data_IF_197935786557
#
_entry.id   IF_197935786557
#
_cell.length_a   1.000
_cell.length_b   1.000
_cell.length_c   1.000
_cell.angle_alpha   90.00
_cell.angle_beta   90.00
_cell.angle_gamma   90.00
#
_symmetry.space_group_name_H-M   'P 1'
#
loop_
_entity.id
_entity.type
_entity.pdbx_description
1 polymer ?
#
# COMPACT_ATOMS: atom_id res chain seq x y z
N UNK A 1 -28.69 -9.44 -17.51
CA UNK A 1 -27.67 -8.44 -18.20
C UNK A 1 -27.86 -7.27 -16.59
N UNK A 2 -29.09 -6.55 -16.88
CA UNK A 2 -29.66 -5.61 -15.48
C UNK A 2 -29.71 -6.64 -13.72
N UNK A 3 -29.99 -7.44 -14.12
CA UNK A 3 -30.39 -8.56 -12.55
C UNK A 3 -28.68 -9.26 -12.81
N UNK A 4 -28.24 -9.30 -13.68
CA UNK A 4 -27.04 -9.87 -13.07
C UNK A 4 -25.83 -8.85 -12.68
N UNK A 5 -25.54 -7.64 -13.20
CA UNK A 5 -25.03 -6.58 -13.01
C UNK A 5 -25.21 -5.81 -11.25
N UNK A 6 -26.56 -6.04 -11.04
CA UNK A 6 -27.09 -5.64 -9.66
C UNK A 6 -26.73 -6.79 -8.74
N UNK A 7 -26.61 -8.40 -9.14
CA UNK A 7 -26.02 -8.98 -8.52
C UNK A 7 -24.66 -9.10 -8.00
N UNK A 8 -24.00 -8.51 -9.48
CA UNK A 8 -22.90 -8.19 -8.69
C UNK A 8 -22.31 -7.31 -8.13
N UNK A 9 -22.96 -6.03 -7.83
CA UNK A 9 -22.69 -5.04 -7.20
C UNK A 9 -23.10 -5.29 -5.95
N UNK A 10 -24.17 -5.88 -6.01
CA UNK A 10 -24.65 -6.20 -4.58
C UNK A 10 -23.87 -6.77 -3.40
N UNK A 11 -22.93 -7.66 -4.64
CA UNK A 11 -21.36 -8.39 -3.69
C UNK A 11 -20.35 -7.95 -2.83
N UNK A 12 -20.44 -6.29 -3.49
CA UNK A 12 -19.27 -6.00 -2.64
C UNK A 12 -19.88 -5.00 -2.03
N UNK A 13 -19.70 -5.17 -0.96
CA UNK A 13 -19.91 -4.24 0.31
C UNK A 13 -18.49 -3.21 0.19
N UNK A 14 -18.91 -1.91 0.20
CA UNK A 14 -17.97 -0.54 -0.29
C UNK A 14 -17.85 0.13 1.22
N UNK A 15 -16.86 0.20 2.24
CA UNK A 15 -17.09 1.55 2.88
C UNK A 15 -17.63 2.80 3.04
N UNK A 16 -18.13 3.34 3.37
CA UNK A 16 -18.79 4.67 3.26
C UNK A 16 -18.09 5.58 3.24
N UNK A 17 -16.70 5.33 3.70
CA UNK A 17 -15.48 6.35 3.37
C UNK A 17 -15.07 6.09 2.28
N UNK A 18 -15.20 5.41 1.11
CA UNK A 18 -14.72 4.97 0.14
C UNK A 18 -15.78 4.95 -1.16
N UNK A 19 -16.77 4.69 -0.37
CA UNK A 19 -18.09 4.28 -1.52
C UNK A 19 -17.93 5.02 -2.88
N UNK A 20 -17.85 6.21 -2.92
CA UNK A 20 -17.42 7.60 -4.12
C UNK A 20 -16.56 8.00 -4.86
N UNK A 21 -15.38 6.65 -4.23
CA UNK A 21 -14.03 6.27 -5.19
C UNK A 21 -14.85 5.42 -6.41
N UNK A 22 -15.48 4.53 -6.37
CA UNK A 22 -15.74 3.30 -7.28
C UNK A 22 -17.11 3.85 -7.55
N UNK A 23 -17.15 3.06 -9.35
CA UNK A 23 -18.16 2.78 -9.92
C UNK A 23 -18.07 1.70 -10.91
N UNK A 24 -18.83 1.10 -10.83
CA UNK A 24 -19.46 -0.37 -11.49
C UNK A 24 -20.23 0.02 -12.46
N UNK A 25 -20.14 -1.39 -13.78
CA UNK A 25 -20.72 -1.55 -14.78
C UNK A 25 -20.68 -2.96 -15.50
N UNK A 26 -21.50 -3.16 -16.19
CA UNK A 26 -21.03 -4.55 -17.60
C UNK A 26 -20.75 -3.35 -18.55
N UNK A 27 -19.53 -4.01 -19.51
CA UNK A 27 -19.38 -3.56 -20.81
C UNK A 27 -18.98 -4.42 -21.25
N UNK A 28 -19.29 -4.67 -22.63
CA UNK A 28 -18.26 -5.84 -23.83
C UNK A 28 -18.01 -7.25 -22.78
N UNK A 29 -18.89 -7.56 -22.54
CA UNK A 29 -18.85 -9.05 -21.68
C UNK A 29 -18.02 -9.00 -20.19
N UNK A 30 -17.83 -8.00 -19.75
CA UNK A 30 -17.00 -7.64 -18.78
C UNK A 30 -17.51 -6.84 -17.27
N UNK A 31 -17.32 -7.48 -16.37
CA UNK A 31 -17.76 -6.55 -15.17
C UNK A 31 -16.65 -5.38 -14.72
N UNK A 32 -17.25 -4.31 -15.10
CA UNK A 32 -16.40 -3.49 -14.59
C UNK A 32 -16.34 -2.49 -13.28
N UNK A 33 -14.75 -2.47 -12.82
CA UNK A 33 -14.88 -1.73 -11.77
C UNK A 33 -14.17 -0.74 -11.55
N UNK A 34 -14.25 0.44 -11.38
CA UNK A 34 -13.84 1.79 -11.90
C UNK A 34 -13.03 2.65 -10.72
N UNK A 35 -11.81 3.32 -10.59
CA UNK A 35 -12.00 4.18 -9.59
C UNK A 35 -11.61 5.25 -9.94
N UNK A 36 -12.83 6.67 -9.49
CA UNK A 36 -12.45 8.00 -9.99
C UNK A 36 -11.49 8.66 -9.19
N UNK A 37 -10.94 8.20 -8.20
CA UNK A 37 -10.08 9.12 -7.00
C UNK A 37 -9.23 7.60 -6.27
N UNK A 38 -8.39 8.19 -5.93
CA UNK A 38 -7.49 7.21 -4.44
C UNK A 38 -8.96 6.55 -3.37
N UNK A 39 -8.88 5.68 -3.24
CA UNK A 39 -9.98 5.12 -1.78
C UNK A 39 -9.19 5.01 -0.95
N UNK A 40 -8.63 5.91 -0.21
CA UNK A 40 -7.95 6.03 1.18
C UNK A 40 -8.38 5.73 2.42
N UNK A 41 -7.39 5.14 2.86
CA UNK A 41 -7.60 4.83 4.61
C UNK A 41 -6.82 5.17 5.66
N UNK A 42 -6.92 6.45 6.08
CA UNK A 42 -6.15 7.06 6.73
C UNK A 42 -6.01 5.86 8.27
N UNK A 43 -4.89 5.87 8.61
CA UNK A 43 -4.32 4.79 9.93
C UNK A 43 -3.39 5.94 10.49
N UNK A 44 -3.18 5.39 11.81
CA UNK A 44 -2.21 6.42 12.60
C UNK A 44 -1.40 5.35 13.25
N UNK A 45 -0.04 5.36 13.17
CA UNK A 45 1.04 4.31 13.63
C UNK A 45 0.41 4.37 15.34
N UNK A 46 0.53 3.32 15.77
CA UNK A 46 0.65 2.49 17.26
C UNK A 46 2.04 3.57 17.55
N UNK A 47 1.60 4.12 18.75
CA UNK A 47 2.77 4.10 20.19
C UNK A 47 4.16 2.98 20.46
N UNK A 48 3.15 1.81 20.64
CA UNK A 48 3.97 0.71 20.85
C UNK A 48 4.58 -0.11 19.43
N UNK A 49 5.98 -0.46 19.27
CA UNK A 49 6.46 -1.04 18.38
C UNK A 49 6.37 -2.52 18.13
N UNK A 50 5.58 -3.20 19.03
CA UNK A 50 4.71 -4.59 19.08
C UNK A 50 3.43 -4.20 17.72
N UNK A 51 2.82 -3.50 18.16
CA UNK A 51 1.85 -3.08 17.67
C UNK A 51 1.90 -2.42 16.41
N UNK A 52 2.89 -1.61 16.17
CA UNK A 52 3.19 -1.08 14.72
C UNK A 52 3.80 -2.29 13.64
N UNK A 53 4.50 -3.26 14.38
CA UNK A 53 5.06 -3.99 13.65
C UNK A 53 4.20 -5.30 13.24
N UNK A 54 2.71 -5.24 14.41
CA UNK A 54 2.01 -6.59 13.87
C UNK A 54 0.73 -5.38 12.81
N UNK A 55 0.74 -4.35 12.82
CA UNK A 55 -0.26 -3.48 11.88
C UNK A 55 0.77 -3.14 10.61
N UNK A 56 2.17 -3.26 10.07
CA UNK A 56 2.42 -2.70 8.95
C UNK A 56 2.58 -4.66 8.25
N UNK A 57 2.74 -5.40 9.57
CA UNK A 57 3.15 -6.61 8.69
C UNK A 57 1.78 -7.59 8.12
N UNK A 58 0.50 -7.35 9.39
CA UNK A 58 -0.89 -7.71 8.36
C UNK A 58 -0.85 -6.54 7.33
N UNK A 59 -1.00 -5.42 7.12
CA UNK A 59 -1.05 -4.64 6.07
C UNK A 59 -0.23 -5.52 4.62
N UNK A 60 1.02 -5.75 4.74
CA UNK A 60 1.68 -6.43 4.08
C UNK A 60 1.33 -7.87 3.88
N UNK A 61 0.61 -8.55 4.41
CA UNK A 61 0.32 -9.79 4.18
C UNK A 61 -0.76 -9.76 3.83
N UNK A 62 -2.08 -8.99 4.53
CA UNK A 62 -3.33 -8.67 3.48
C UNK A 62 -2.92 -8.08 1.74
N UNK A 63 -2.32 -7.38 1.53
CA UNK A 63 -1.63 -7.20 0.01
C UNK A 63 -1.29 -8.23 -0.69
N UNK A 64 -0.56 -9.28 -0.09
CA UNK A 64 0.04 -10.56 -0.53
C UNK A 64 -0.89 -11.58 -0.49
N UNK A 65 -1.89 -12.16 0.31
CA UNK A 65 -2.58 -13.04 0.35
C UNK A 65 -4.34 -12.67 0.15
N UNK A 66 -4.84 -11.76 0.24
CA UNK A 66 -6.14 -11.14 -0.20
C UNK A 66 -6.43 -10.60 -1.65
N UNK A 67 -6.14 -9.42 -1.42
CA UNK A 67 -5.71 -8.31 -2.86
C UNK A 67 -4.99 -7.21 -2.67
N UNK A 68 -4.13 -6.96 -3.78
CA UNK A 68 -2.94 -5.98 -4.15
C UNK A 68 -3.52 -4.65 -3.76
N UNK A 69 -3.12 -3.63 -2.57
CA UNK A 69 -3.40 -2.22 -2.25
C UNK A 69 -2.04 -1.96 -2.01
N UNK A 70 -1.87 -0.76 -2.11
CA UNK A 70 -0.88 0.25 -1.30
C UNK A 70 -0.21 0.64 0.16
N UNK A 71 0.18 -0.08 0.47
CA UNK A 71 0.40 -0.19 2.35
C UNK A 71 1.25 1.41 2.32
N UNK A 72 1.60 2.05 3.28
CA UNK A 72 2.59 3.34 3.52
C UNK A 72 3.76 2.97 3.57
N UNK A 73 4.50 2.18 3.66
CA UNK A 73 5.71 1.20 2.76
C UNK A 73 5.77 1.05 1.47
N UNK A 74 4.90 0.64 0.63
CA UNK A 74 4.83 0.33 -0.76
C UNK A 74 4.56 1.58 -1.24
N UNK A 75 3.57 2.91 -0.98
CA UNK A 75 3.37 3.85 -1.19
C UNK A 75 4.74 5.16 -1.48
N UNK A 76 4.68 5.31 -0.34
CA UNK A 76 6.42 6.10 0.52
C UNK A 76 7.32 5.47 0.52
N UNK A 77 7.48 4.52 1.23
CA UNK A 77 9.15 3.56 1.67
C UNK A 77 9.77 2.95 0.95
N UNK A 78 11.15 2.46 1.23
CA UNK A 78 12.08 1.99 0.23
C UNK A 78 11.74 0.92 -0.34
N UNK A 79 10.75 0.47 -1.02
CA UNK A 79 10.40 -0.61 -1.80
C UNK A 79 8.56 0.32 -2.37
N UNK A 80 8.74 0.72 -3.12
CA UNK A 80 7.99 2.33 -3.42
C UNK A 80 8.39 2.06 -5.24
N UNK A 81 7.51 1.19 -5.72
CA UNK A 81 7.58 1.17 -6.94
C UNK A 81 6.94 2.47 -7.84
N UNK A 82 6.21 3.57 -6.48
CA UNK A 82 6.13 4.91 -7.44
C UNK A 82 7.12 6.02 -7.12
N UNK A 83 8.06 5.37 -6.25
CA UNK A 83 9.36 6.45 -5.55
C UNK A 83 10.37 5.31 -5.65
N UNK A 84 10.58 4.48 -6.66
CA UNK A 84 11.62 3.81 -7.14
C UNK A 84 13.18 4.56 -7.03
N UNK A 85 12.99 5.41 -8.03
CA UNK A 85 14.08 6.42 -8.28
C UNK A 85 15.25 6.36 -6.62
N UNK A 86 14.04 7.16 -5.76
CA UNK A 86 14.30 7.83 -4.47
C UNK A 86 14.72 6.97 -3.42
N UNK A 87 14.14 5.92 -3.57
CA UNK A 87 14.20 4.48 -2.96
C UNK A 87 15.19 3.59 -3.14
N UNK A 88 15.91 3.52 -4.83
CA UNK A 88 17.49 3.55 -4.64
C UNK A 88 18.54 4.71 -3.83
N UNK A 89 18.15 5.71 -4.04
CA UNK A 89 19.10 6.79 -3.99
C UNK A 89 19.16 6.55 -2.05
N UNK A 90 18.16 6.10 -1.75
CA UNK A 90 17.67 6.03 -0.13
C UNK A 90 18.99 4.86 0.61
N UNK A 91 18.77 3.80 -0.06
CA UNK A 91 19.55 2.72 0.25
C UNK A 91 21.41 2.74 -0.01
N UNK A 92 21.62 4.24 -0.81
CA UNK A 92 23.25 4.36 -0.76
C UNK A 92 23.02 5.36 0.19
N UNK A 93 22.18 6.08 0.40
CA UNK A 93 22.83 7.30 1.68
C UNK A 93 22.27 7.06 3.06
N UNK A 94 21.68 5.69 3.13
CA UNK A 94 21.42 5.19 4.27
C UNK A 94 22.06 4.69 5.36
N UNK A 95 23.64 4.37 5.31
CA UNK A 95 24.53 4.21 5.95
C UNK A 95 25.37 5.36 6.39
N UNK A 96 24.93 6.50 5.60
CA UNK A 96 25.85 7.50 5.59
C UNK A 96 24.78 8.37 7.07
N UNK A 97 23.49 8.13 6.64
CA UNK A 97 22.47 9.15 7.32
C UNK A 97 23.02 8.92 9.13
N UNK A 98 23.32 8.17 9.80
CA UNK A 98 23.96 7.70 10.97
C UNK A 98 25.05 8.02 11.33
N UNK A 99 26.09 8.72 10.43
CA UNK A 99 27.69 8.84 11.02
C UNK A 99 27.74 10.22 10.13
N UNK A 100 26.95 10.83 9.56
CA UNK A 100 27.37 11.91 8.85
C UNK A 100 25.97 13.34 9.18
N UNK A 101 26.63 14.73 9.41
CA UNK A 101 25.48 15.38 9.27
C UNK A 101 25.17 16.03 8.12
N UNK A 102 23.67 16.58 7.83
CA UNK A 102 23.61 16.48 6.72
C UNK A 102 24.20 17.93 6.21
N UNK A 103 24.74 18.79 6.92
CA UNK A 103 26.06 19.61 6.02
C UNK A 103 26.72 19.06 5.63
N UNK A 104 27.52 17.86 5.76
CA UNK A 104 28.40 16.88 5.56
C UNK A 104 27.88 16.24 4.06
N UNK A 105 26.56 15.47 4.15
CA UNK A 105 26.21 14.59 3.35
C UNK A 105 25.49 15.97 2.05
N UNK A 106 25.30 17.24 2.85
CA UNK A 106 24.83 18.37 1.35
C UNK A 106 26.47 18.57 0.32
N UNK A 107 27.54 18.91 1.08
CA UNK A 107 28.54 19.11 0.77
C UNK A 107 29.39 17.30 -0.25
N UNK A 108 29.04 16.53 -0.06
CA UNK A 108 28.87 15.58 -0.18
C UNK A 108 28.30 15.50 -2.04
N UNK A 109 26.85 15.47 -1.93
CA UNK A 109 26.21 15.58 -3.04
C UNK A 109 26.59 17.01 -3.68
N UNK A 110 27.16 17.89 -3.18
CA UNK A 110 27.30 18.58 -4.01
C UNK A 110 29.28 19.18 -4.49
N UNK A 111 29.66 17.49 -4.63
CA UNK A 111 30.71 17.55 -4.99
C UNK A 111 31.12 17.06 -6.25
N UNK A 112 31.12 17.92 -7.34
CA UNK A 112 31.36 17.82 -8.65
C UNK A 112 32.46 16.88 -8.97
N UNK A 113 33.47 16.54 -7.72
CA UNK A 113 34.21 15.20 -8.19
C UNK A 113 34.09 13.76 -7.74
N UNK A 114 33.06 13.87 -6.64
CA UNK A 114 32.25 12.52 -6.51
C UNK A 114 31.37 12.04 -7.34
N UNK A 115 32.24 10.54 -8.17
CA UNK A 115 30.89 10.15 -8.56
C UNK A 115 30.28 9.31 -8.38
N UNK A 116 28.60 9.63 -8.20
CA UNK A 116 27.11 8.89 -7.37
C UNK A 116 26.85 7.74 -7.95
N UNK A 117 26.41 6.64 -7.56
CA UNK A 117 25.23 5.92 -8.20
C UNK A 117 24.50 6.84 -8.73
N UNK A 118 24.25 5.51 -9.94
CA UNK A 118 23.20 6.07 -10.88
C UNK A 118 21.57 6.52 -10.56
N UNK A 119 21.25 6.66 -9.92
CA UNK A 119 19.94 6.95 -9.26
C UNK A 119 20.11 8.41 -9.11
N UNK A 120 21.29 8.73 -7.80
CA UNK A 120 21.39 9.84 -7.97
C UNK A 120 21.94 10.72 -8.49
N UNK A 121 23.03 10.20 -9.29
CA UNK A 121 23.21 10.69 -10.46
C UNK A 121 21.98 11.82 -11.20
N UNK A 122 21.39 10.39 -11.87
CA UNK A 122 20.36 10.80 -12.43
C UNK A 122 19.05 11.80 -11.92
N UNK A 123 18.84 11.77 -10.79
CA UNK A 123 18.56 12.92 -10.06
C UNK A 123 19.21 14.19 -9.79
N UNK A 124 19.59 14.27 -9.63
CA UNK A 124 20.75 15.83 -9.82
C UNK A 124 21.03 15.90 -11.37
N UNK A 125 21.03 15.26 -12.23
CA UNK A 125 20.82 15.50 -13.54
C UNK A 125 19.72 16.06 -13.99
N UNK A 126 18.16 15.38 -13.24
CA UNK A 126 17.20 15.21 -13.76
C UNK A 126 16.80 17.33 -13.58
N UNK A 127 16.87 17.27 -11.86
CA UNK A 127 16.89 18.68 -10.67
C UNK A 127 18.13 19.68 -10.70
N UNK A 128 18.75 19.23 -11.29
CA UNK A 128 20.38 20.15 -10.93
C UNK A 128 20.92 19.82 -9.77
N UNK A 129 22.31 20.41 -9.93
CA UNK A 129 23.38 19.55 -8.69
C UNK A 129 23.42 21.24 -7.89
N UNK A 130 22.54 21.50 -7.55
CA UNK A 130 22.86 22.77 -6.57
C UNK A 130 21.96 22.83 -5.20
N UNK A 131 22.35 23.41 -4.37
CA UNK A 131 21.95 23.87 -2.88
C UNK A 131 20.78 23.36 -2.63
N UNK A 132 19.27 23.89 -3.74
CA UNK A 132 17.84 23.34 -3.53
C UNK A 132 17.66 21.99 -3.35
N UNK A 133 18.25 21.66 -4.91
CA UNK A 133 17.51 20.38 -5.38
C UNK A 133 18.52 19.25 -4.71
N UNK A 134 19.59 19.46 -3.68
CA UNK A 134 19.85 18.78 -2.84
C UNK A 134 19.45 18.79 -1.80
N UNK A 135 19.09 19.99 -1.08
CA UNK A 135 18.44 19.73 -0.23
C UNK A 135 16.78 18.59 -0.01
N UNK A 136 16.44 19.01 -1.16
CA UNK A 136 14.89 18.56 -1.54
C UNK A 136 15.46 16.45 -2.01
N UNK A 137 16.28 16.59 -2.09
CA UNK A 137 16.34 14.83 -2.22
C UNK A 137 16.73 14.38 -0.77
N UNK A 138 17.30 15.29 -0.21
CA UNK A 138 17.93 14.82 1.40
C UNK A 138 16.71 14.54 2.16
N UNK A 139 15.87 15.92 2.19
CA UNK A 139 14.41 16.22 2.86
C UNK A 139 13.83 15.05 2.67
N UNK A 140 13.31 14.00 1.09
CA UNK A 140 12.99 12.64 0.82
C UNK A 140 13.62 11.63 1.87
N UNK A 141 14.85 11.59 1.91
CA UNK A 141 15.79 10.59 2.33
C UNK A 141 15.36 10.30 3.63
N UNK A 142 15.52 11.28 4.29
CA UNK A 142 15.34 12.06 6.18
C UNK A 142 13.80 11.13 6.17
N UNK A 143 12.98 11.21 5.12
CA UNK A 143 12.03 11.62 5.63
C UNK A 143 11.22 9.71 5.31
N UNK A 144 11.94 8.67 4.56
CA UNK A 144 12.09 7.75 3.92
C UNK A 144 12.79 6.53 5.53
N UNK A 145 13.87 7.33 5.81
CA UNK A 145 14.56 6.92 7.05
C UNK A 145 13.83 6.43 8.32
N UNK A 146 12.98 7.82 8.73
CA UNK A 146 11.40 7.95 9.03
C UNK A 146 10.79 7.05 9.46
N UNK A 147 10.57 6.83 8.40
CA UNK A 147 9.12 6.14 7.91
C UNK A 147 9.33 4.22 8.16
N UNK A 148 10.54 4.19 7.50
CA UNK A 148 11.69 3.35 7.88
C UNK A 148 11.59 2.51 9.69
N UNK A 149 11.74 3.81 10.27
CA UNK A 149 12.15 3.48 11.78
C UNK A 149 10.59 3.51 12.01
N UNK A 150 9.96 4.48 12.08
CA UNK A 150 8.33 3.81 12.43
C UNK A 150 7.65 2.71 12.03
N UNK A 151 7.96 1.89 10.76
CA UNK A 151 7.29 0.89 10.51
C UNK A 151 7.85 -0.42 10.97
N UNK A 152 9.41 -0.51 11.54
CA UNK A 152 9.79 -0.75 12.47
C UNK A 152 10.71 -2.47 11.95
N UNK A 153 10.02 -2.99 11.17
CA UNK A 153 9.86 -3.98 10.52
C UNK A 153 8.92 -4.30 9.04
N UNK A 154 9.13 -5.21 8.29
CA UNK A 154 8.96 -5.43 6.75
C UNK A 154 8.05 -7.03 6.84
N UNK A 155 7.70 -7.67 6.51
CA UNK A 155 7.28 -9.14 6.48
C UNK A 155 8.44 -9.78 5.76
N UNK A 156 8.97 -10.47 6.31
CA UNK A 156 9.99 -11.69 6.26
C UNK A 156 9.75 -12.38 4.29
N UNK A 157 10.42 -13.21 3.74
CA UNK A 157 10.30 -14.21 2.65
C UNK A 157 10.13 -15.55 3.58
N UNK A 158 8.59 -15.97 3.71
CA UNK A 158 8.58 -17.24 4.81
C UNK A 158 7.11 -17.24 5.07
N UNK A 159 6.14 -16.57 4.61
CA UNK A 159 4.99 -16.20 5.07
C UNK A 159 3.99 -17.09 5.71
N UNK A 160 3.67 -17.79 5.93
CA UNK A 160 2.39 -18.70 6.84
C UNK A 160 3.70 -18.82 7.84
N UNK A 161 4.77 -18.87 8.36
CA UNK A 161 5.17 -18.96 9.62
C UNK A 161 5.36 -18.32 10.31
N UNK A 162 5.87 -16.93 9.62
CA UNK A 162 5.57 -15.78 9.70
C UNK A 162 3.63 -15.06 10.07
N UNK A 163 3.06 -15.59 9.09
CA UNK A 163 1.57 -15.28 9.61
C UNK A 163 1.31 -15.95 10.71
N UNK A 164 1.06 -17.25 11.01
CA UNK A 164 0.94 -17.98 11.91
C UNK A 164 1.92 -17.32 13.58
N UNK A 165 3.09 -16.80 13.29
CA UNK A 165 3.27 -16.18 14.75
C UNK A 165 2.94 -14.68 14.85
N UNK A 166 2.74 -14.21 13.82
CA UNK A 166 2.35 -12.72 14.35
C UNK A 166 0.83 -13.03 14.93
N UNK A 167 -0.06 -14.26 14.71
CA UNK A 167 -1.85 -14.50 14.86
C UNK A 167 -1.28 -14.89 16.59
N UNK A 168 -0.11 -15.74 16.60
CA UNK A 168 -0.18 -16.09 18.16
C UNK A 168 0.35 -14.54 19.04
N UNK A 169 0.85 -13.93 18.01
CA UNK A 169 1.21 -12.83 19.17
C UNK A 169 0.31 -12.00 19.28
N UNK A 170 -1.12 -11.50 18.70
CA UNK A 170 -1.92 -11.13 18.27
C UNK A 170 -2.86 -11.74 19.63
N UNK A 171 -2.94 -12.83 19.80
CA UNK A 171 -3.71 -13.66 20.82
C UNK A 171 -2.96 -13.53 22.12
N UNK A 172 -1.55 -13.38 22.17
CA UNK A 172 -1.08 -13.27 23.29
C UNK A 172 -0.90 -11.42 23.65
N UNK A 173 -1.34 -10.80 22.80
CA UNK A 173 -1.47 -9.23 23.16
C UNK A 173 -2.99 -8.99 23.63
N UNK A 174 -3.75 -9.88 23.20
CA UNK A 174 -5.12 -9.66 23.68
C UNK A 174 -5.75 -10.16 24.86
N UNK A 175 -4.91 -11.33 25.76
CA UNK A 175 -4.70 -12.01 26.79
C UNK A 175 -4.37 -11.16 27.70
N UNK A 176 -3.57 -9.93 27.44
CA UNK A 176 -2.61 -9.02 28.13
C UNK A 176 -3.74 -7.84 28.78
N UNK A 177 -4.92 -7.19 28.42
CA UNK A 177 -5.58 -6.20 28.50
C UNK A 177 -4.98 -5.15 28.28
N UNK A 178 -5.99 -3.88 27.57
CA UNK A 178 -7.21 -3.73 27.01
C UNK A 178 -7.47 -2.39 26.00
N UNK A 179 -6.70 -1.52 26.03
CA UNK A 179 -6.79 -0.23 25.51
C UNK A 179 -6.72 -0.41 23.46
N UNK A 180 -6.10 -1.43 23.07
CA UNK A 180 -5.74 -2.10 22.07
C UNK A 180 -6.53 -3.37 21.25
N UNK A 181 -7.21 -3.57 22.12
CA UNK A 181 -7.82 -4.83 22.12
C UNK A 181 -8.70 -5.26 20.91
N UNK A 182 -9.29 -3.88 20.57
CA UNK A 182 -10.61 -3.85 19.61
C UNK A 182 -9.41 -4.21 17.74
N UNK A 183 -8.35 -3.47 18.31
CA UNK A 183 -7.10 -3.16 17.10
C UNK A 183 -6.90 -4.63 16.95
N UNK A 184 -6.21 -5.02 17.84
CA UNK A 184 -5.38 -6.57 17.61
C UNK A 184 -6.34 -7.25 17.09
N UNK A 185 -7.36 -7.79 17.78
CA UNK A 185 -8.87 -8.65 17.31
C UNK A 185 -8.94 -8.03 16.25
N UNK A 186 -9.21 -7.03 14.97
CA UNK A 186 -9.10 -7.12 13.68
C UNK A 186 -8.03 -7.30 12.89
N UNK A 187 -6.95 -6.90 13.28
CA UNK A 187 -5.45 -7.68 13.10
C UNK A 187 -5.34 -9.06 12.95
N UNK A 188 -5.76 -9.86 13.97
CA UNK A 188 -5.82 -11.07 14.07
C UNK A 188 -6.73 -11.97 12.89
N UNK A 189 -7.93 -10.93 12.28
CA UNK A 189 -9.16 -11.93 12.23
C UNK A 189 -8.37 -11.45 10.22
N UNK A 190 -8.15 -10.22 10.60
CA UNK A 190 -7.11 -10.46 9.19
C UNK A 190 -6.12 -11.30 8.76
N UNK A 191 -4.99 -11.50 9.66
CA UNK A 191 -4.38 -12.25 9.15
C UNK A 191 -4.97 -13.59 9.20
N UNK A 192 -5.42 -14.31 9.93
CA UNK A 192 -6.37 -15.50 9.90
C UNK A 192 -7.37 -15.77 8.53
N UNK A 193 -7.98 -14.57 7.74
CA UNK A 193 -8.44 -14.72 6.14
C UNK A 193 -6.91 -14.69 5.49
N UNK A 194 -5.74 -14.11 5.76
CA UNK A 194 -4.71 -14.05 4.80
C UNK A 194 -4.26 -15.95 4.45
N UNK A 195 -4.46 -16.62 5.85
CA UNK A 195 -3.66 -17.77 6.33
C UNK A 195 -5.05 -18.71 5.12
N UNK A 196 -6.54 -18.40 5.41
CA UNK A 196 -7.12 -19.17 4.90
C UNK A 196 -7.18 -19.28 3.33
N UNK A 197 -7.06 -17.68 2.93
CA UNK A 197 -6.94 -17.34 1.42
C UNK A 197 -5.89 -18.40 1.11
N UNK A 198 -4.54 -18.57 1.36
CA UNK A 198 -3.45 -18.80 1.11
C UNK A 198 -3.50 -20.52 0.56
N UNK A 199 -4.25 -20.94 1.95
CA UNK A 199 -4.66 -22.52 2.21
C UNK A 199 -5.56 -23.42 0.81
N UNK A 200 -6.76 -21.85 0.38
CA UNK A 200 -7.34 -22.50 -0.57
C UNK A 200 -6.92 -22.37 -1.71
N UNK A 201 -5.93 -21.75 -1.99
CA UNK A 201 -4.97 -21.34 -3.35
C UNK A 201 -6.05 -20.11 -4.20
N UNK A 202 -6.83 -19.57 -3.54
CA UNK A 202 -8.08 -18.62 -4.11
C UNK A 202 -7.16 -17.61 -4.35
N UNK A 203 -7.26 -16.86 -5.40
CA UNK A 203 -6.60 -16.10 -6.38
C UNK A 203 -5.17 -16.00 -6.61
N UNK A 204 -4.65 -16.93 -6.00
CA UNK A 204 -3.09 -17.46 -6.28
C UNK A 204 -2.39 -16.90 -7.54
N UNK A 205 -3.11 -17.12 -8.71
CA UNK A 205 -2.86 -16.77 -10.18
C UNK A 205 -3.31 -15.70 -10.36
N UNK A 206 -3.75 -14.80 -9.68
CA UNK A 206 -4.65 -13.63 -10.10
C UNK A 206 -3.46 -12.61 -10.44
N UNK A 207 -3.73 -11.84 -11.69
CA UNK A 207 -2.48 -10.86 -11.75
C UNK A 207 -3.55 -9.43 -11.94
N UNK A 208 -3.67 -8.41 -11.57
CA UNK A 208 -4.64 -7.32 -11.89
C UNK A 208 -4.07 -6.94 -13.13
N UNK A 209 -3.02 -7.01 -14.16
CA UNK A 209 -1.93 -6.42 -15.02
C UNK A 209 -2.98 -7.47 -16.47
N UNK A 210 -3.05 -8.81 -15.56
CA UNK A 210 -3.37 -9.56 -17.04
C UNK A 210 -5.14 -9.14 -17.43
N UNK A 211 -5.61 -8.74 -16.69
CA UNK A 211 -6.97 -8.21 -17.48
C UNK A 211 -7.18 -6.80 -18.26
N UNK A 212 -7.72 -6.21 -18.98
CA UNK A 212 -8.34 -5.07 -19.95
C UNK A 212 -8.64 -4.36 -18.99
N UNK A 213 -8.36 -3.15 -19.01
CA UNK A 213 -8.37 -1.85 -17.89
C UNK A 213 -8.22 -0.55 -18.95
N UNK A 214 -8.38 0.63 -18.41
CA UNK A 214 -8.49 1.93 -19.06
C UNK A 214 -7.14 2.57 -19.02
N UNK A 215 -6.10 2.05 -17.94
CA UNK A 215 -5.10 2.20 -18.01
C UNK A 215 -4.03 1.75 -18.87
N UNK A 216 -4.03 2.06 -20.46
CA UNK A 216 -3.41 1.65 -21.63
C UNK A 216 -2.16 1.13 -21.16
N UNK A 217 -1.45 1.26 -20.00
CA UNK A 217 0.46 0.97 -20.07
C UNK A 217 0.66 0.66 -18.63
N UNK A 218 -0.47 -0.12 -18.23
CA UNK A 218 -0.76 -1.23 -17.01
C UNK A 218 -0.67 -0.48 -15.25
N UNK A 219 -1.76 0.36 -15.22
CA UNK A 219 -1.96 0.48 -13.63
C UNK A 219 -3.55 -0.28 -13.73
N UNK A 220 -3.68 -0.93 -12.42
CA UNK A 220 -4.69 -2.15 -12.39
C UNK A 220 -5.79 -0.64 -11.06
N UNK A 221 -6.79 -1.25 -11.16
CA UNK A 221 -8.05 -1.00 -10.13
C UNK A 221 -7.29 -0.51 -8.81
N UNK A 222 -6.69 -1.60 -8.60
CA UNK A 222 -5.82 -1.59 -7.33
C UNK A 222 -4.65 -0.66 -6.51
N UNK A 223 -4.29 -0.10 -7.55
CA UNK A 223 -3.22 1.03 -7.70
C UNK A 223 -3.79 2.20 -7.15
N UNK A 224 -5.21 1.99 -6.60
CA UNK A 224 -5.93 3.26 -5.91
C UNK A 224 -6.33 2.84 -4.98
N UNK A 225 -6.29 1.66 -4.27
CA UNK A 225 -6.49 1.40 -2.80
C UNK A 225 -5.19 1.59 -2.07
N UNK A 226 -5.41 2.62 -1.01
CA UNK A 226 -4.06 3.72 -0.37
C UNK A 226 -4.49 3.82 0.78
N UNK A 227 -3.70 3.06 1.55
CA UNK A 227 -3.35 3.09 3.50
C UNK A 227 -2.59 4.50 3.67
N UNK A 228 -3.11 5.33 4.40
CA UNK A 228 -1.96 6.86 4.05
C UNK A 228 -1.76 6.50 5.90
N UNK A 229 -0.37 7.30 6.12
CA UNK A 229 -0.15 7.36 7.72
C UNK A 229 -1.13 8.66 8.35
N UNK A 230 -1.24 9.21 9.05
CA UNK A 230 -1.82 10.50 9.87
C UNK A 230 -0.69 11.83 9.54
N UNK A 231 0.40 10.77 9.43
CA UNK A 231 1.89 11.92 9.74
C UNK A 231 2.17 12.31 8.22
N UNK A 232 2.44 13.53 8.31
CA UNK A 232 2.85 14.15 7.15
C UNK A 232 4.35 13.87 6.71
N UNK A 233 4.35 13.10 5.35
CA UNK A 233 5.39 12.67 4.69
C UNK A 233 5.27 13.61 3.40
N UNK A 234 5.92 14.73 3.67
CA UNK A 234 4.98 15.81 2.33
C UNK A 234 5.75 15.42 1.04
N UNK A 235 7.51 15.52 0.97
CA UNK A 235 8.23 15.53 0.15
C UNK A 235 8.03 14.04 -0.93
N UNK A 236 7.92 13.01 0.48
CA UNK A 236 7.57 11.63 -0.18
C UNK A 236 6.30 11.20 -0.96
N UNK A 237 5.25 12.19 -0.24
CA UNK A 237 3.88 11.78 -0.92
C UNK A 237 3.56 12.57 -2.29
N UNK A 238 4.37 13.87 -2.51
CA UNK A 238 4.53 14.23 -3.46
C UNK A 238 4.90 13.92 -4.51
N UNK A 239 6.34 12.53 -4.31
CA UNK A 239 7.16 12.37 -5.04
C UNK A 239 5.93 11.14 -6.16
N UNK A 240 5.50 10.52 -4.49
CA UNK A 240 4.53 9.14 -5.15
C UNK A 240 2.96 9.80 -6.07
N UNK A 241 2.67 11.04 -5.81
CA UNK A 241 1.82 11.20 -6.26
C UNK A 241 2.33 11.62 -8.06
N UNK A 242 3.35 12.30 -7.74
CA UNK A 242 4.01 12.58 -8.93
C UNK A 242 3.64 11.25 -10.12
N UNK A 243 4.63 10.70 -9.29
CA UNK A 243 5.15 8.98 -9.61
C UNK A 243 3.50 8.59 -10.23
N UNK A 244 2.73 8.41 -9.59
CA UNK A 244 1.67 7.55 -10.01
C UNK A 244 1.01 8.57 -11.19
N UNK A 245 0.62 10.03 -11.42
CA UNK A 245 0.15 10.66 -12.58
C UNK A 245 1.14 10.41 -13.91
N UNK A 246 2.37 10.41 -13.88
CA UNK A 246 3.40 9.94 -14.71
C UNK A 246 3.18 8.92 -14.71
N UNK A 247 2.72 7.26 -14.23
CA UNK A 247 2.21 6.15 -14.88
C UNK A 247 0.62 6.37 -15.78
N UNK A 248 -0.22 6.88 -14.99
CA UNK A 248 -1.54 7.32 -15.62
C UNK A 248 -1.74 8.27 -16.98
N UNK A 249 -0.49 8.78 -16.89
CA UNK A 249 -0.64 9.97 -17.80
C UNK A 249 -1.79 10.00 -19.12
N UNK A 250 -3.17 10.57 -18.66
CA UNK A 250 -4.09 10.86 -18.94
C UNK A 250 -4.98 9.85 -19.54
N UNK A 251 -4.67 8.43 -19.10
CA UNK A 251 -5.35 7.26 -19.90
C UNK A 251 -6.67 7.04 -19.37
N UNK A 252 -6.85 8.36 -18.37
CA UNK A 252 -8.54 8.43 -17.63
C UNK A 252 -8.61 7.52 -16.29
N UNK A 253 -9.79 6.99 -15.73
CA UNK A 253 -9.30 6.71 -14.38
C UNK A 253 -9.26 5.35 -14.15
N UNK A 254 -8.35 4.88 -13.40
CA UNK A 254 -8.08 3.21 -13.25
C UNK A 254 -9.18 2.36 -13.13
N UNK A 255 -9.49 1.38 -14.11
CA UNK A 255 -10.00 0.36 -13.98
C UNK A 255 -9.92 -1.06 -14.44
N UNK A 256 -10.27 -2.33 -13.44
CA UNK A 256 -10.42 -3.48 -14.52
C UNK A 256 -11.96 -3.99 -14.82
N UNK A 257 -11.57 -4.95 -16.22
CA UNK A 257 -12.49 -5.43 -16.35
C UNK A 257 -12.82 -7.15 -16.17
N UNK A 258 -13.29 -7.30 -15.13
CA UNK A 258 -13.55 -9.04 -14.87
C UNK A 258 -14.42 -9.50 -15.74
N UNK A 259 -14.16 -10.80 -16.14
CA UNK A 259 -14.71 -11.51 -17.09
C UNK A 259 -15.95 -12.16 -16.82
N UNK A 260 -16.93 -12.24 -17.39
CA UNK A 260 -18.43 -12.50 -17.17
C UNK A 260 -18.81 -14.06 -17.75
N UNK A 261 -17.81 -14.97 -18.44
CA UNK A 261 -17.77 -15.99 -19.05
C UNK A 261 -18.50 -17.10 -17.89
N UNK A 262 -18.73 -18.03 -17.84
CA UNK A 262 -19.77 -18.55 -16.87
C UNK A 262 -18.53 -19.47 -15.70
N UNK A 263 -17.40 -19.69 -16.47
CA UNK A 263 -16.40 -20.51 -15.55
C UNK A 263 -15.84 -19.77 -15.20
N UNK A 264 -15.45 -18.70 -15.75
CA UNK A 264 -14.38 -17.51 -15.23
C UNK A 264 -15.40 -16.41 -14.30
N UNK A 265 -16.51 -16.38 -14.04
CA UNK A 265 -17.57 -15.81 -13.36
C UNK A 265 -17.25 -16.13 -11.67
N UNK A 266 -17.24 -17.65 -12.28
CA UNK A 266 -17.01 -18.64 -11.16
C UNK A 266 -15.53 -18.83 -10.29
N UNK A 267 -14.27 -18.80 -11.30
CA UNK A 267 -13.08 -18.99 -10.64
C UNK A 267 -12.30 -17.94 -10.61
N UNK A 268 -12.53 -16.95 -10.95
CA UNK A 268 -12.09 -15.64 -11.10
C UNK A 268 -13.21 -14.06 -10.51
N UNK A 269 -14.05 -13.97 -11.30
CA UNK A 269 -14.87 -12.91 -10.66
C UNK A 269 -15.84 -12.51 -9.47
N UNK A 270 -16.25 -13.85 -9.09
CA UNK A 270 -16.66 -13.44 -7.94
C UNK A 270 -15.38 -13.78 -6.72
N UNK A 271 -14.82 -14.51 -6.58
CA UNK A 271 -13.70 -14.59 -5.78
C UNK A 271 -13.11 -12.86 -5.76
N UNK A 272 -12.79 -12.16 -7.01
CA UNK A 272 -12.49 -11.03 -6.38
C UNK A 272 -13.20 -10.32 -6.24
N UNK A 273 -14.28 -10.57 -6.33
CA UNK A 273 -15.30 -9.52 -5.75
C UNK A 273 -15.88 -9.40 -4.21
N UNK A 274 -15.59 -10.96 -3.64
CA UNK A 274 -15.34 -11.42 -2.30
C UNK A 274 -14.34 -10.76 -1.50
N UNK A 275 -13.46 -11.16 -2.49
CA UNK A 275 -11.84 -10.64 -2.03
C UNK A 275 -11.75 -8.83 -1.52
N UNK A 276 -12.15 -8.51 -2.48
CA UNK A 276 -12.11 -6.77 -2.62
C UNK A 276 -13.54 -6.53 -1.36
N UNK A 277 -14.47 -6.84 -1.43
CA UNK A 277 -15.25 -6.51 -0.07
C UNK A 277 -14.17 -7.16 1.26
N UNK A 278 -13.64 -7.94 1.14
CA UNK A 278 -13.62 -8.57 2.60
C UNK A 278 -12.27 -7.52 2.47
N UNK A 279 -11.16 -6.92 2.15
CA UNK A 279 -10.03 -6.18 2.08
C UNK A 279 -10.65 -5.02 2.73
N UNK A 280 -11.31 -4.10 1.44
CA UNK A 280 -11.94 -2.87 1.85
C UNK A 280 -12.65 -2.37 3.60
N UNK A 281 -13.69 -3.96 3.72
CA UNK A 281 -14.08 -3.94 5.25
C UNK A 281 -13.04 -4.30 6.25
N UNK A 282 -11.98 -4.79 6.14
CA UNK A 282 -10.93 -5.26 7.28
C UNK A 282 -10.02 -3.61 7.56
N UNK A 283 -9.89 -3.17 6.03
CA UNK A 283 -9.33 -1.76 6.22
C UNK A 283 -9.71 -0.81 6.85
N UNK A 284 -11.33 -0.55 6.62
CA UNK A 284 -12.29 0.40 7.31
C UNK A 284 -11.90 0.16 8.85
N UNK A 285 -12.13 -1.49 9.35
CA UNK A 285 -12.73 -1.42 10.28
C UNK A 285 -10.88 -1.19 11.27
N UNK A 286 -9.89 -1.67 10.97
CA UNK A 286 -8.83 -1.51 11.16
C UNK A 286 -8.57 0.10 11.27
N UNK A 287 -8.89 1.52 9.97
CA UNK A 287 -8.41 1.92 10.55
C UNK A 287 -9.16 3.24 11.45
N UNK A 288 -10.84 2.52 11.53
CA UNK A 288 -12.01 2.87 12.68
C UNK A 288 -11.20 2.66 14.51
N UNK A 289 -10.68 1.26 14.60
CA UNK A 289 -10.24 0.87 15.62
C UNK A 289 -9.05 1.57 15.90
N UNK A 290 -7.93 1.67 15.14
CA UNK A 290 -6.98 2.84 15.65
C UNK A 290 -7.31 4.56 15.91
N UNK A 291 -8.67 4.67 15.27
CA UNK A 291 -8.90 6.13 15.84
C UNK A 291 -9.65 6.02 16.88
N UNK A 292 -10.00 5.24 17.08
CA UNK A 292 -10.77 4.69 18.69
C UNK A 292 -9.90 4.73 20.12
N UNK A 293 -8.40 3.82 19.43
CA UNK A 293 -7.18 3.39 20.23
C UNK A 293 -7.22 5.11 20.33
N UNK A 294 -6.59 6.01 19.40
CA UNK A 294 -6.09 7.22 19.44
C UNK A 294 -6.84 8.28 20.40
N UNK A 295 -8.31 8.03 20.18
CA UNK A 295 -9.16 9.16 21.11
C UNK A 295 -9.15 8.78 22.56
N UNK A 296 -8.44 7.12 22.98
CA UNK A 296 -8.29 6.84 24.13
C UNK A 296 -7.01 7.23 25.11
N UNK A 297 -6.41 8.20 24.56
CA UNK A 297 -5.00 8.95 25.27
C UNK A 297 -5.26 10.18 25.43
#
# INVERSE_FOLDING_TARGET
MAELERSLIGRVKLPTSVEDAYAFGIQDGHFILESSCFATFTVQAPASLELRVLLFKTLDAMTRHLLPFHTPMTFLGPHSYLNHGLSEAFEELSPRLATHSREELCAFLLDDSVEHDDYIAEYLYCHGQDEDSVNSLLDAIYEMDELKQIAGATLGQGDRCEIEELSDQARQICERDDAHAPLVQVLAEALQHCLEHEASGSLKEFNPHDFPGTAGDGVSLFESILVCLTRDFPNLEQSSYDGFDGIVSGSGFPAIGLPLSPDQLRTVTLPVLDALSLTLGLLQRIADALEECGNAE
#
